data_IF_998957355769
#
_entry.id   IF_998957355769
#
_cell.length_a   1.000
_cell.length_b   1.000
_cell.length_c   1.000
_cell.angle_alpha   90.00
_cell.angle_beta   90.00
_cell.angle_gamma   90.00
#
_symmetry.space_group_name_H-M   'P 1'
#
loop_
_entity.id
_entity.type
_entity.pdbx_description
1 polymer ?
#
# COMPACT_ATOMS: atom_id res chain seq x y z
N UNK A 1 -8.15 3.16 12.70
CA UNK A 1 -9.37 1.26 12.42
C UNK A 1 -8.30 0.85 11.65
N UNK A 2 -7.40 -0.25 12.70
CA UNK A 2 -6.46 -1.30 12.13
C UNK A 2 -7.65 -2.71 11.61
N UNK A 3 -8.41 -2.54 11.27
CA UNK A 3 -9.13 -3.57 10.64
C UNK A 3 -10.52 -3.36 9.49
N UNK A 4 -11.64 -4.09 9.21
CA UNK A 4 -12.32 -3.21 8.56
C UNK A 4 -13.12 -2.82 9.26
N UNK A 5 -13.98 -1.88 8.48
CA UNK A 5 -15.29 -1.05 9.05
C UNK A 5 -16.16 -1.74 9.64
N UNK A 6 -16.34 -0.93 10.71
CA UNK A 6 -17.22 -1.62 11.66
C UNK A 6 -18.82 -2.33 11.02
N UNK A 7 -19.14 -3.33 11.56
CA UNK A 7 -20.16 -3.82 10.62
C UNK A 7 -20.15 -4.27 9.44
N UNK A 8 -18.68 -4.51 9.10
CA UNK A 8 -18.46 -5.02 7.69
C UNK A 8 -18.17 -6.36 7.85
N UNK A 9 -18.55 -6.78 6.39
CA UNK A 9 -18.34 -8.51 6.54
C UNK A 9 -17.36 -9.13 5.25
N UNK A 10 -16.96 -10.05 5.19
CA UNK A 10 -15.89 -10.56 4.19
C UNK A 10 -17.08 -10.83 2.65
N UNK A 11 -17.19 -9.97 1.84
CA UNK A 11 -17.96 -10.05 0.56
C UNK A 11 -17.98 -11.82 -0.22
N UNK A 12 -16.97 -12.00 0.33
CA UNK A 12 -16.96 -13.49 -0.63
C UNK A 12 -17.37 -14.66 0.27
N UNK A 13 -17.23 -15.16 1.89
CA UNK A 13 -18.03 -15.80 2.41
C UNK A 13 -19.62 -15.33 3.44
N UNK A 14 -19.16 -14.23 3.18
CA UNK A 14 -20.72 -13.21 3.51
C UNK A 14 -20.84 -13.29 5.39
N UNK A 15 -19.49 -13.56 6.03
CA UNK A 15 -19.43 -13.53 7.58
C UNK A 15 -18.90 -12.96 8.54
N UNK A 16 -17.83 -12.93 9.00
CA UNK A 16 -17.41 -11.91 10.35
C UNK A 16 -16.07 -12.70 9.66
N UNK A 17 -14.87 -10.99 9.47
CA UNK A 17 -13.87 -11.63 9.39
C UNK A 17 -12.78 -12.07 9.99
N UNK A 18 -12.43 -13.25 9.18
CA UNK A 18 -11.40 -14.29 10.02
C UNK A 18 -9.91 -13.91 9.39
N UNK A 19 -9.36 -13.42 10.15
CA UNK A 19 -7.45 -13.03 9.83
C UNK A 19 -7.83 -12.19 8.30
N UNK A 20 -8.30 -10.72 9.12
CA UNK A 20 -8.50 -9.92 7.74
C UNK A 20 -7.40 -9.46 7.24
N UNK A 21 -7.57 -9.51 5.90
CA UNK A 21 -6.45 -9.50 5.33
C UNK A 21 -7.12 -7.78 3.69
N UNK A 22 -5.91 -6.95 4.20
CA UNK A 22 -6.32 -5.30 3.29
C UNK A 22 -6.14 -5.62 1.62
N UNK A 23 -6.57 -5.73 0.80
CA UNK A 23 -5.92 -5.81 -0.49
C UNK A 23 -5.20 -3.87 -0.94
N UNK A 24 -4.28 -4.17 -1.91
CA UNK A 24 -3.84 -2.70 -2.15
C UNK A 24 -5.20 -2.04 -3.14
N UNK A 25 -6.01 -2.41 -2.92
CA UNK A 25 -7.24 -1.59 -3.82
C UNK A 25 -8.14 -0.92 -2.35
N UNK A 26 -7.80 -1.17 -1.31
CA UNK A 26 -8.36 -0.78 0.31
C UNK A 26 -9.53 -1.67 1.02
N UNK A 27 -10.11 -2.52 0.07
CA UNK A 27 -11.15 -3.89 0.21
C UNK A 27 -10.51 -5.16 1.22
N UNK A 28 -11.29 -4.89 1.87
CA UNK A 28 -10.83 -6.75 2.70
C UNK A 28 -11.50 -7.48 2.90
N UNK A 29 -10.92 -8.53 3.15
CA UNK A 29 -11.51 -10.05 2.96
C UNK A 29 -10.79 -10.79 4.24
N UNK A 30 -11.56 -11.87 4.40
CA UNK A 30 -10.41 -13.02 5.08
C UNK A 30 -9.66 -13.22 4.57
N UNK A 31 -8.13 -13.83 4.71
CA UNK A 31 -7.25 -14.07 4.15
C UNK A 31 -7.34 -15.50 3.59
N UNK A 32 -8.00 -16.16 4.06
CA UNK A 32 -8.21 -17.86 3.46
C UNK A 32 -9.57 -18.04 2.30
N UNK A 33 -10.39 -16.70 2.44
CA UNK A 33 -11.15 -16.41 1.32
C UNK A 33 -10.61 -15.85 -0.16
N UNK A 34 -9.88 -14.84 0.05
CA UNK A 34 -8.85 -14.35 -0.76
C UNK A 34 -7.90 -15.38 -1.64
N UNK A 35 -7.11 -16.35 -0.55
CA UNK A 35 -6.33 -17.04 -1.09
C UNK A 35 -7.11 -18.07 -1.83
N UNK A 36 -8.17 -18.67 -1.47
CA UNK A 36 -8.63 -19.70 -2.37
C UNK A 36 -9.52 -19.16 -3.50
N UNK A 37 -9.76 -17.59 -3.61
CA UNK A 37 -10.46 -17.19 -5.23
C UNK A 37 -8.93 -17.38 -6.11
N UNK A 38 -7.93 -17.33 -4.97
CA UNK A 38 -6.23 -17.05 -6.10
C UNK A 38 -6.18 -18.71 -6.83
N UNK A 39 -6.73 -19.79 -5.40
CA UNK A 39 -6.17 -20.90 -5.55
C UNK A 39 -7.06 -21.41 -6.73
N UNK A 40 -7.96 -21.58 -6.87
CA UNK A 40 -9.11 -21.74 -8.04
C UNK A 40 -8.96 -20.61 -9.46
N UNK A 41 -7.97 -19.80 -9.10
CA UNK A 41 -7.57 -18.91 -10.86
C UNK A 41 -6.64 -19.79 -11.05
N UNK A 42 -5.96 -18.76 -12.11
CA UNK A 42 -4.41 -18.69 -12.82
C UNK A 42 -3.15 -18.86 -12.00
N UNK A 43 -2.82 -19.97 -11.59
CA UNK A 43 -1.71 -19.57 -10.84
C UNK A 43 -0.51 -18.48 -11.16
N UNK A 44 -0.39 -18.33 -12.42
CA UNK A 44 0.33 -17.19 -12.89
C UNK A 44 -0.12 -16.07 -12.91
N UNK A 45 -1.41 -15.58 -12.52
CA UNK A 45 -1.67 -14.55 -12.77
C UNK A 45 -2.52 -13.85 -10.99
N UNK A 46 -2.09 -12.69 -10.77
CA UNK A 46 -3.00 -12.08 -9.67
C UNK A 46 -4.26 -12.31 -9.57
N UNK A 47 -4.89 -12.45 -8.57
CA UNK A 47 -6.08 -12.74 -8.48
C UNK A 47 -6.73 -11.73 -8.48
N UNK A 48 -8.21 -11.11 -9.10
CA UNK A 48 -8.42 -9.52 -9.19
C UNK A 48 -9.72 -9.71 -7.93
N UNK A 49 -9.90 -8.59 -7.13
CA UNK A 49 -10.69 -7.98 -6.30
C UNK A 49 -12.23 -8.28 -6.58
N UNK A 50 -12.56 -9.23 -6.24
CA UNK A 50 -14.43 -9.26 -6.17
C UNK A 50 -15.24 -7.97 -6.36
N UNK A 51 -15.09 -6.93 -5.30
CA UNK A 51 -15.65 -5.76 -5.60
C UNK A 51 -15.59 -4.57 -6.38
N UNK A 52 -13.73 -4.44 -6.58
CA UNK A 52 -13.31 -3.46 -8.12
C UNK A 52 -12.94 -3.76 -8.90
N UNK A 53 -12.45 -5.01 -9.07
CA UNK A 53 -12.29 -6.19 -10.51
C UNK A 53 -10.32 -5.63 -10.67
N UNK A 54 -9.47 -4.67 -9.93
CA UNK A 54 -8.45 -4.28 -9.69
C UNK A 54 -7.69 -6.07 -9.34
N UNK A 55 -6.33 -6.36 -10.00
CA UNK A 55 -5.57 -6.52 -9.68
C UNK A 55 -4.74 -6.33 -8.80
N UNK A 56 -4.75 -7.56 -7.42
CA UNK A 56 -4.81 -7.36 -6.30
C UNK A 56 -3.45 -8.19 -6.32
N UNK A 57 -1.99 -7.00 -6.06
CA UNK A 57 -0.55 -7.50 -5.93
C UNK A 57 0.20 -7.30 -4.43
N UNK A 58 -0.74 -7.11 -3.47
CA UNK A 58 -0.51 -7.07 -2.22
C UNK A 58 -1.69 -7.20 -1.39
N UNK A 59 -1.40 -7.90 -0.62
CA UNK A 59 -2.22 -8.34 0.55
C UNK A 59 -1.48 -8.13 1.38
N UNK A 60 -2.33 -7.07 2.98
CA UNK A 60 -1.80 -6.98 4.30
C UNK A 60 -2.68 -7.19 5.55
N UNK A 61 -2.24 -8.00 6.19
CA UNK A 61 -3.09 -8.84 7.28
C UNK A 61 -3.44 -7.49 8.10
N UNK A 62 -4.16 -7.46 9.10
CA UNK A 62 -4.43 -6.63 10.11
C UNK A 62 -3.36 -6.80 11.09
N UNK A 63 -3.31 -5.71 12.20
CA UNK A 63 -2.60 -5.78 13.02
C UNK A 63 -3.41 -6.78 14.26
N UNK A 64 -4.44 -7.03 14.00
CA UNK A 64 -5.30 -7.64 15.11
C UNK A 64 -5.80 -8.96 14.58
N UNK A 65 -5.13 -9.98 13.25
CA UNK A 65 -4.59 -11.14 13.01
C UNK A 65 -3.31 -11.20 13.76
N UNK A 66 -2.30 -10.77 13.54
CA UNK A 66 -1.27 -10.65 14.61
C UNK A 66 -1.09 -11.29 16.03
N UNK A 67 -2.29 -10.43 16.64
CA UNK A 67 -2.87 -11.20 18.39
C UNK A 67 -3.30 -12.03 18.55
N UNK A 68 -4.12 -12.53 17.44
CA UNK A 68 -4.76 -14.20 17.03
C UNK A 68 -3.76 -15.39 16.97
N UNK A 69 -2.29 -15.43 16.89
CA UNK A 69 -1.24 -15.83 16.87
C UNK A 69 -1.14 -17.01 18.22
N UNK A 70 -2.75 -17.37 18.88
CA UNK A 70 -2.91 -18.38 20.00
C UNK A 70 -3.65 -18.94 19.01
N UNK A 71 -4.11 -18.99 17.58
CA UNK A 71 -4.81 -19.85 16.72
C UNK A 71 -3.46 -20.81 16.21
N UNK A 72 -3.77 -22.35 16.32
CA UNK A 72 -2.52 -22.35 15.09
C UNK A 72 -2.66 -22.56 13.54
N UNK A 73 -3.93 -21.74 13.37
CA UNK A 73 -4.24 -21.64 11.73
C UNK A 73 -3.48 -20.36 11.25
N UNK A 74 -3.54 -19.43 12.14
CA UNK A 74 -3.26 -18.22 11.15
C UNK A 74 -1.87 -18.05 10.97
N UNK A 75 -0.81 -19.16 11.62
CA UNK A 75 0.35 -18.80 11.06
C UNK A 75 0.70 -19.01 9.72
N UNK A 76 -0.25 -20.30 9.14
CA UNK A 76 -0.08 -20.99 7.86
C UNK A 76 -0.82 -19.68 6.96
N UNK A 77 -1.51 -19.77 7.54
CA UNK A 77 -2.75 -18.62 6.47
C UNK A 77 -1.42 -17.13 5.63
N UNK A 78 -0.72 -16.94 7.43
CA UNK A 78 0.21 -15.45 6.96
C UNK A 78 1.04 -15.84 5.98
N UNK A 79 1.69 -17.41 6.34
CA UNK A 79 2.51 -18.13 4.94
C UNK A 79 2.26 -17.75 3.81
N UNK A 80 1.40 -18.21 3.44
CA UNK A 80 0.22 -17.97 1.84
C UNK A 80 0.14 -16.97 1.48
N UNK A 81 -0.16 -15.94 2.77
CA UNK A 81 -0.02 -14.58 2.37
C UNK A 81 1.28 -13.82 1.78
N UNK A 82 2.53 -13.87 2.71
CA UNK A 82 3.71 -14.35 2.08
C UNK A 82 4.14 -14.49 1.02
N UNK A 83 3.79 -16.06 0.58
CA UNK A 83 4.12 -16.52 -0.57
C UNK A 83 3.15 -16.30 -1.81
N UNK A 84 1.92 -15.52 -1.64
CA UNK A 84 1.10 -14.76 -2.45
C UNK A 84 2.05 -13.22 -2.45
N UNK A 85 2.37 -12.62 -1.81
CA UNK A 85 2.82 -11.50 -1.78
C UNK A 85 4.26 -11.29 -2.66
N UNK A 86 5.20 -12.45 -2.73
CA UNK A 86 6.50 -12.76 -3.08
C UNK A 86 6.49 -13.13 -4.53
N UNK A 87 5.36 -13.23 -4.75
CA UNK A 87 4.90 -13.94 -6.29
C UNK A 87 4.25 -12.88 -7.28
N UNK A 88 3.55 -11.85 -6.56
CA UNK A 88 2.94 -11.02 -7.61
C UNK A 88 3.49 -9.18 -7.10
N UNK A 89 3.94 -8.84 -5.67
CA UNK A 89 4.52 -8.10 -5.34
C UNK A 89 5.44 -7.47 -5.87
N UNK A 90 6.14 -8.10 -6.53
CA UNK A 90 7.22 -7.14 -7.59
C UNK A 90 6.87 -7.16 -8.89
N UNK A 91 5.78 -7.44 -9.56
CA UNK A 91 5.07 -7.47 -10.81
C UNK A 91 5.30 -5.93 -11.18
N UNK A 92 5.81 -6.29 -12.31
CA UNK A 92 6.02 -4.59 -13.01
C UNK A 92 4.45 -4.02 -13.30
N UNK A 93 4.31 -3.07 -12.36
CA UNK A 93 3.11 -2.71 -12.27
C UNK A 93 3.01 -1.10 -13.29
N UNK A 94 2.15 -1.45 -14.48
CA UNK A 94 2.04 0.09 -15.01
C UNK A 94 2.01 0.87 -14.00
N UNK A 95 2.83 2.43 -14.68
CA UNK A 95 2.05 3.45 -14.19
C UNK A 95 0.95 3.64 -13.55
N UNK A 96 -0.06 3.51 -14.21
CA UNK A 96 -1.45 3.83 -14.03
C UNK A 96 -2.20 2.98 -12.69
N UNK A 97 -1.36 1.65 -12.63
CA UNK A 97 -1.91 0.83 -11.18
C UNK A 97 -1.43 1.51 -10.31
N UNK A 98 0.23 2.24 -10.51
CA UNK A 98 0.66 2.94 -9.07
C UNK A 98 0.37 3.79 -8.80
N UNK A 99 -0.47 5.01 -9.66
CA UNK A 99 -1.57 5.83 -9.50
C UNK A 99 -2.54 5.43 -9.16
N UNK A 100 -3.33 4.17 -9.51
CA UNK A 100 -4.61 3.82 -8.95
C UNK A 100 -4.25 3.42 -7.26
N UNK A 101 -3.11 2.84 -6.72
CA UNK A 101 -3.02 2.25 -5.76
C UNK A 101 -2.13 3.51 -4.70
N UNK A 102 -1.84 4.60 -4.97
CA UNK A 102 -1.33 5.84 -4.81
C UNK A 102 -2.18 6.39 -3.02
N UNK A 103 -3.71 6.55 -3.79
CA UNK A 103 -4.10 6.84 -2.29
C UNK A 103 -4.54 5.68 -1.36
N UNK A 104 -4.22 4.64 -1.82
CA UNK A 104 -4.29 3.69 -0.33
C UNK A 104 -2.80 3.65 0.33
N UNK A 105 -1.95 3.46 -0.56
CA UNK A 105 -0.75 3.78 0.36
C UNK A 105 0.02 4.60 0.90
N UNK A 106 -0.52 6.23 0.59
CA UNK A 106 -0.02 7.53 0.87
C UNK A 106 -1.43 7.15 2.69
N UNK A 107 -2.46 7.13 2.16
CA UNK A 107 -3.40 7.27 3.45
C UNK A 107 -2.80 6.03 4.89
N UNK A 108 -2.36 4.90 4.20
CA UNK A 108 -1.34 3.72 5.11
C UNK A 108 -0.34 4.76 5.96
N UNK A 109 0.37 4.91 4.50
CA UNK A 109 1.74 5.51 5.28
C UNK A 109 1.81 6.53 6.50
N UNK A 110 0.40 7.84 6.19
CA UNK A 110 -0.11 8.92 6.95
C UNK A 110 -0.17 8.80 8.27
N UNK A 111 -1.12 7.44 8.36
CA UNK A 111 -1.28 6.92 9.75
C UNK A 111 -0.32 6.13 10.34
N UNK A 112 0.82 5.32 9.49
CA UNK A 112 2.10 4.84 10.02
C UNK A 112 2.83 5.69 10.64
N UNK A 113 3.08 7.15 10.23
CA UNK A 113 3.74 8.02 10.67
C UNK A 113 3.35 8.77 11.79
N UNK A 114 2.19 8.46 11.93
CA UNK A 114 1.37 9.39 13.23
C UNK A 114 1.14 8.51 14.41
N UNK A 115 1.18 7.01 14.54
CA UNK A 115 1.12 6.16 15.45
C UNK A 115 2.72 5.70 15.95
N UNK A 116 2.96 6.34 16.83
CA UNK A 116 4.07 6.33 17.36
C UNK A 116 4.52 4.82 18.05
N UNK A 117 3.46 3.98 17.96
CA UNK A 117 4.19 2.31 18.69
C UNK A 117 4.29 1.44 17.35
N UNK A 118 4.09 1.61 16.22
CA UNK A 118 4.56 0.87 14.64
C UNK A 118 5.95 1.73 14.72
N UNK A 119 6.38 0.15 14.66
CA UNK A 119 8.07 0.29 14.21
C UNK A 119 8.42 0.34 12.70
N UNK A 120 8.12 1.52 12.03
CA UNK A 120 8.63 1.93 10.69
C UNK A 120 9.86 2.07 10.88
N UNK A 121 10.90 1.28 9.81
CA UNK A 121 12.27 1.47 9.98
C UNK A 121 12.41 2.77 10.07
N UNK A 122 13.52 3.16 10.81
CA UNK A 122 14.09 4.69 10.99
C UNK A 122 15.01 5.30 10.05
N UNK A 123 15.16 4.08 8.86
CA UNK A 123 16.02 4.42 7.67
C UNK A 123 14.58 4.71 6.49
N UNK A 124 13.53 4.57 6.81
CA UNK A 124 12.31 4.68 5.69
C UNK A 124 11.61 6.29 5.92
N UNK A 125 11.34 6.40 7.52
CA UNK A 125 10.91 7.54 8.29
C UNK A 125 11.99 8.69 7.46
N UNK A 126 13.58 8.36 7.75
CA UNK A 126 14.01 9.72 7.09
C UNK A 126 14.20 10.05 5.36
N UNK A 127 13.96 8.84 4.95
CA UNK A 127 13.84 9.17 3.43
C UNK A 127 12.31 9.40 3.00
N UNK A 128 11.39 9.27 4.08
CA UNK A 128 10.22 10.07 3.74
C UNK A 128 10.36 11.02 4.02
N UNK A 129 10.37 12.06 5.07
CA UNK A 129 10.94 13.02 5.71
C UNK A 129 11.95 14.06 4.65
N UNK A 130 13.16 13.35 4.36
CA UNK A 130 13.82 14.21 3.01
C UNK A 130 13.21 14.15 1.93
N UNK A 131 12.41 13.41 1.16
CA UNK A 131 11.80 13.53 0.11
C UNK A 131 11.01 14.42 0.36
N UNK A 132 10.05 14.59 1.07
CA UNK A 132 8.81 15.90 1.81
C UNK A 132 9.65 16.90 1.68
N UNK A 133 10.49 17.10 2.63
CA UNK A 133 11.53 18.33 3.11
C UNK A 133 11.80 19.22 1.87
N UNK A 134 12.82 18.04 0.81
CA UNK A 134 13.32 18.49 -0.37
C UNK A 134 12.23 19.10 -1.48
N UNK A 135 11.22 18.05 -1.58
CA UNK A 135 10.73 18.81 -2.27
C UNK A 135 9.09 20.17 -1.89
N UNK A 136 9.01 20.53 -0.50
CA UNK A 136 8.67 21.55 0.03
C UNK A 136 9.54 22.67 -0.13
N UNK A 137 10.97 22.75 0.18
CA UNK A 137 12.31 23.34 -0.47
C UNK A 137 11.97 24.14 -1.72
N UNK A 138 11.95 22.91 -2.51
CA UNK A 138 11.87 23.26 -4.20
C UNK A 138 10.50 23.68 -3.97
N UNK A 139 9.25 23.82 -4.22
CA UNK A 139 8.01 24.50 -4.35
C UNK A 139 7.87 25.88 -3.82
N UNK A 140 8.47 26.12 -2.42
CA UNK A 140 8.36 27.24 -1.64
C UNK A 140 9.57 28.25 -2.11
N UNK A 141 10.83 27.63 -3.04
CA UNK A 141 11.74 28.37 -3.77
C UNK A 141 11.83 29.48 -4.72
N UNK A 142 12.10 30.71 -4.08
CA UNK A 142 11.30 32.05 -5.26
C UNK A 142 12.54 31.95 -6.31
N UNK A 143 13.47 31.11 -6.35
CA UNK A 143 14.49 30.31 -7.40
C UNK A 143 14.09 28.92 -7.95
N UNK A 144 13.10 29.48 -8.96
CA UNK A 144 12.50 27.84 -9.35
C UNK A 144 13.78 28.24 -10.72
N UNK A 145 13.78 26.70 -11.61
CA UNK A 145 14.72 26.63 -12.80
C UNK A 145 13.73 27.68 -13.98
N UNK A 146 12.90 27.68 -13.60
CA UNK A 146 12.45 28.53 -14.70
C UNK A 146 11.61 29.78 -14.08
N UNK A 147 11.97 31.44 -14.22
CA UNK A 147 11.69 32.46 -13.56
C UNK A 147 10.03 32.28 -13.94
N UNK A 148 9.35 32.73 -12.86
CA UNK A 148 7.90 32.82 -12.55
C UNK A 148 7.62 33.87 -13.73
N UNK A 149 8.44 34.75 -13.63
CA UNK A 149 7.98 36.31 -14.13
C UNK A 149 7.94 36.05 -15.77
N UNK A 150 8.04 35.35 -16.24
CA UNK A 150 8.36 35.20 -17.90
C UNK A 150 7.20 33.93 -18.02
N UNK A 151 6.64 33.20 -17.61
CA UNK A 151 5.89 31.69 -18.28
C UNK A 151 5.10 31.47 -16.84
N UNK A 152 4.40 32.07 -16.21
CA UNK A 152 3.78 31.95 -14.98
C UNK A 152 3.11 30.85 -15.16
N UNK A 153 2.28 30.07 -16.06
CA UNK A 153 1.69 28.91 -16.11
C UNK A 153 2.37 27.55 -16.16
N UNK A 154 4.00 27.60 -16.61
CA UNK A 154 5.05 26.70 -16.53
C UNK A 154 5.73 26.29 -15.44
N UNK A 155 5.91 27.27 -14.38
CA UNK A 155 6.06 27.06 -13.09
C UNK A 155 5.24 26.25 -12.69
N UNK A 156 3.95 26.73 -12.57
CA UNK A 156 3.20 25.72 -11.25
C UNK A 156 2.74 24.59 -12.03
N UNK A 157 3.03 24.18 -13.60
CA UNK A 157 2.99 22.50 -14.06
C UNK A 157 4.28 22.17 -13.15
N UNK A 158 5.56 22.90 -13.38
CA UNK A 158 6.65 22.30 -12.74
C UNK A 158 6.53 21.37 -11.43
N UNK A 159 5.66 22.44 -10.43
CA UNK A 159 5.61 22.15 -9.26
C UNK A 159 4.85 20.76 -9.08
N UNK A 160 3.82 20.76 -10.00
CA UNK A 160 2.64 20.01 -9.73
C UNK A 160 3.18 18.59 -10.06
N UNK A 161 4.50 18.72 -10.87
CA UNK A 161 5.23 17.47 -11.50
C UNK A 161 5.88 16.78 -10.80
N UNK A 162 6.54 17.75 -9.79
CA UNK A 162 7.28 17.33 -8.87
C UNK A 162 6.63 17.20 -7.24
N UNK A 163 5.60 17.70 -7.21
CA UNK A 163 4.86 17.01 -6.20
C UNK A 163 4.63 15.58 -6.48
N UNK A 164 3.78 15.81 -7.89
CA UNK A 164 3.64 13.81 -8.10
C UNK A 164 4.59 13.29 -7.95
N UNK A 165 5.67 13.30 -8.32
CA UNK A 165 6.58 12.25 -8.74
C UNK A 165 7.05 12.37 -7.06
N UNK A 166 7.03 13.37 -6.21
CA UNK A 166 7.67 12.91 -4.29
C UNK A 166 6.13 12.34 -4.17
N UNK A 167 4.67 12.24 -4.76
CA UNK A 167 3.96 11.35 -3.99
C UNK A 167 4.03 9.90 -4.53
N UNK A 168 4.63 9.68 -5.69
CA UNK A 168 5.21 8.58 -6.20
C UNK A 168 5.96 7.86 -5.61
N UNK A 169 7.10 8.60 -5.22
CA UNK A 169 8.57 7.92 -4.52
C UNK A 169 8.78 7.54 -3.13
N UNK A 170 8.15 8.28 -2.80
CA UNK A 170 6.80 7.72 -1.38
C UNK A 170 6.13 6.51 -1.51
N UNK A 171 4.88 6.60 -1.89
CA UNK A 171 4.42 5.51 -2.49
C UNK A 171 5.10 4.07 -2.77
N UNK A 172 6.18 4.70 -3.79
CA UNK A 172 6.98 3.25 -4.33
C UNK A 172 8.05 3.04 -2.88
N UNK A 173 8.57 3.44 -2.28
CA UNK A 173 9.02 3.40 -0.91
C UNK A 173 8.23 2.64 0.45
N UNK A 174 6.96 3.01 0.72
CA UNK A 174 5.75 2.47 1.41
C UNK A 174 5.70 1.01 0.99
N UNK A 175 5.40 0.93 -0.64
CA UNK A 175 5.14 -0.29 -0.55
C UNK A 175 6.23 -1.43 -0.80
N UNK A 176 7.12 -0.57 -1.42
CA UNK A 176 8.60 -1.98 -0.01
C UNK A 176 8.83 -2.27 0.85
N UNK A 177 8.73 -1.59 1.43
CA UNK A 177 8.73 -1.67 2.89
C UNK A 177 7.28 -2.69 3.09
N UNK A 178 6.42 -2.69 2.96
CA UNK A 178 5.10 -3.83 3.01
C UNK A 178 5.59 -5.15 2.36
N UNK A 179 5.84 -4.78 1.31
CA UNK A 179 6.37 -6.16 0.74
C UNK A 179 7.81 -6.44 1.35
N UNK A 180 8.54 -5.99 1.63
CA UNK A 180 9.59 -6.70 2.78
C UNK A 180 9.14 -7.25 4.33
N UNK A 181 7.87 -6.43 4.50
CA UNK A 181 7.17 -7.13 6.11
C UNK A 181 6.28 -7.96 5.45
N UNK A 182 5.63 -8.32 4.36
CA UNK A 182 4.62 -9.44 4.50
C UNK A 182 4.79 -9.98 3.40
N UNK A 183 6.22 -10.17 2.33
CA UNK A 183 6.56 -10.80 1.46
C UNK A 183 7.50 -12.32 1.73
N UNK A 184 8.13 -12.22 2.97
CA UNK A 184 8.94 -12.84 3.50
C UNK A 184 10.24 -12.24 2.82
N UNK A 185 11.30 -13.24 3.65
CA UNK A 185 12.83 -12.96 3.49
C UNK A 185 13.05 -13.82 2.16
#
# INVERSE_FOLDING_TARGET
MDGPPENDVCSICHGNFHVPCQSNCSHWFCANCILQVWDHGSALQACKCPLCRRPITLLVPSDSASRLHRDPVVPEVLRRIEHYNRHFGQHNSSLFQRVRDLPFLLRRLLRDMTDPQRSLPFVIRARVYLAVILSGIYVLSPVDIIPEGILGIIGLLDDLIIMFICFLHVAALYRSVLLFRHGGS
#
